data_IF_977959905447
#
_entry.id   IF_977959905447
#
_cell.length_a   1.000
_cell.length_b   1.000
_cell.length_c   1.000
_cell.angle_alpha   90.00
_cell.angle_beta   90.00
_cell.angle_gamma   90.00
#
_symmetry.space_group_name_H-M   'P 1'
#
loop_
_entity.id
_entity.type
_entity.pdbx_description
1 polymer ?
#
# COMPACT_ATOMS: atom_id res chain seq x y z
N UNK A 1 1.28 2.35 -17.45
CA UNK A 1 0.50 3.53 -16.62
C UNK A 1 0.41 3.26 -15.35
N UNK A 2 1.22 4.68 -15.06
CA UNK A 2 0.85 4.81 -13.53
C UNK A 2 -0.08 4.77 -12.92
N UNK A 3 -0.35 4.44 -11.33
CA UNK A 3 -1.61 4.52 -10.91
C UNK A 3 -2.29 5.60 -10.73
N UNK A 4 -3.61 6.19 -10.53
CA UNK A 4 -4.43 7.62 -10.54
C UNK A 4 -3.73 8.55 -8.90
N UNK A 5 -3.83 9.23 -9.36
CA UNK A 5 -3.55 10.17 -7.51
C UNK A 5 -3.99 9.53 -6.54
N UNK A 6 -5.19 9.46 -6.73
CA UNK A 6 -6.18 9.14 -5.25
C UNK A 6 -5.67 7.63 -4.95
N UNK A 7 -5.31 6.52 -6.29
CA UNK A 7 -4.90 5.40 -5.93
C UNK A 7 -3.47 5.48 -5.33
N UNK A 8 -2.38 6.63 -5.74
CA UNK A 8 -1.26 6.50 -5.46
C UNK A 8 -1.59 7.17 -3.64
N UNK A 9 -2.22 7.67 -3.51
CA UNK A 9 -2.71 7.91 -1.79
C UNK A 9 -3.67 6.80 -1.03
N UNK A 10 -4.53 6.23 -1.82
CA UNK A 10 -4.58 4.86 -1.01
C UNK A 10 -3.11 3.90 -0.74
N UNK A 11 -2.50 3.71 -2.06
CA UNK A 11 -1.70 2.79 -1.77
C UNK A 11 -0.58 2.98 -0.76
N UNK A 12 -0.52 4.63 -0.63
CA UNK A 12 0.35 4.88 0.41
C UNK A 12 -0.14 4.64 1.68
N UNK A 13 -1.56 5.05 2.32
CA UNK A 13 -1.93 5.25 3.34
C UNK A 13 -2.22 3.28 3.69
N UNK A 14 -2.31 2.51 2.88
CA UNK A 14 -2.13 0.79 3.06
C UNK A 14 -1.03 0.80 3.22
N UNK A 15 -0.33 1.23 2.73
CA UNK A 15 1.70 0.69 2.88
C UNK A 15 2.00 1.77 4.14
N UNK A 16 1.70 2.42 4.63
CA UNK A 16 2.36 2.60 6.11
C UNK A 16 1.26 1.93 6.92
N UNK A 17 0.46 1.70 6.89
CA UNK A 17 -0.26 0.56 8.13
C UNK A 17 0.34 -0.46 7.75
N UNK A 18 1.05 -0.85 7.09
CA UNK A 18 1.51 -2.67 6.50
C UNK A 18 2.37 -2.70 7.31
N UNK A 19 3.54 -1.16 7.11
CA UNK A 19 4.96 -1.67 8.15
C UNK A 19 4.68 -0.76 9.29
N UNK A 20 4.12 0.18 9.77
CA UNK A 20 3.80 0.75 10.86
C UNK A 20 3.66 -0.43 12.07
N UNK A 21 4.83 -1.17 12.82
CA UNK A 21 4.04 -1.89 13.70
C UNK A 21 3.56 -0.92 14.86
N UNK A 22 4.29 0.41 15.01
CA UNK A 22 4.15 1.11 16.69
C UNK A 22 3.35 2.28 16.53
N UNK A 23 3.45 2.96 15.21
CA UNK A 23 2.76 4.31 15.06
C UNK A 23 4.13 5.59 14.97
N UNK A 24 5.36 4.88 14.93
CA UNK A 24 6.46 5.83 14.68
C UNK A 24 7.05 5.31 13.15
N UNK A 25 7.32 6.39 12.05
CA UNK A 25 7.67 6.22 10.80
C UNK A 25 9.22 5.90 11.25
N UNK A 26 10.06 4.91 11.32
CA UNK A 26 11.35 4.48 11.17
C UNK A 26 12.17 4.37 10.03
N UNK A 27 13.20 4.52 9.73
CA UNK A 27 14.09 4.82 8.18
C UNK A 27 14.10 3.74 7.57
N UNK A 28 13.66 2.27 7.74
CA UNK A 28 13.56 1.41 7.10
C UNK A 28 12.02 1.47 6.18
N UNK A 29 10.79 2.25 7.56
CA UNK A 29 9.22 2.71 6.61
C UNK A 29 9.22 3.99 5.82
N UNK A 30 9.86 4.82 5.92
CA UNK A 30 10.55 5.54 5.08
C UNK A 30 11.28 5.50 3.73
N UNK A 31 12.48 4.57 4.23
CA UNK A 31 13.00 3.66 2.25
C UNK A 31 11.71 2.42 1.77
N UNK A 32 10.48 2.29 2.54
CA UNK A 32 10.03 1.36 1.74
C UNK A 32 9.01 2.23 0.97
N UNK A 33 8.19 2.91 1.65
CA UNK A 33 7.42 4.41 1.40
C UNK A 33 8.13 5.49 -0.04
N UNK A 34 9.28 5.18 -0.13
CA UNK A 34 10.32 5.56 -0.86
C UNK A 34 10.64 5.45 -2.40
N UNK A 35 10.38 3.54 -1.84
CA UNK A 35 10.38 2.75 -3.00
C UNK A 35 9.23 3.13 -3.70
N UNK A 36 8.12 2.93 -3.16
CA UNK A 36 6.60 3.14 -4.21
C UNK A 36 6.54 4.43 -4.40
N UNK A 37 6.86 5.30 -3.67
CA UNK A 37 7.17 7.03 -4.36
C UNK A 37 8.19 6.49 -5.85
N UNK A 38 8.88 5.97 -6.10
CA UNK A 38 9.43 6.21 -7.42
C UNK A 38 9.15 4.97 -8.11
N UNK A 39 8.73 4.43 -7.72
CA UNK A 39 7.91 3.04 -8.57
C UNK A 39 6.41 3.46 -9.74
N UNK A 40 5.83 4.14 -8.99
CA UNK A 40 4.59 4.95 -9.06
C UNK A 40 4.65 6.52 -10.01
N UNK A 41 5.66 6.69 -9.97
CA UNK A 41 6.03 8.13 -9.52
C UNK A 41 4.82 9.58 -9.58
N UNK A 42 5.04 8.45 -7.91
CA UNK A 42 4.08 9.75 -7.00
C UNK A 42 5.17 10.93 -6.97
N UNK A 43 4.19 11.84 -7.06
CA UNK A 43 4.40 13.57 -6.90
C UNK A 43 4.92 13.86 -6.19
N UNK A 44 5.35 14.71 -5.11
CA UNK A 44 5.68 15.46 -4.02
C UNK A 44 4.58 15.87 -3.53
N UNK A 45 3.56 16.36 -4.35
CA UNK A 45 2.43 17.10 -3.93
C UNK A 45 1.80 15.83 -3.54
N UNK A 46 1.51 14.65 -3.87
CA UNK A 46 0.29 13.48 -3.40
C UNK A 46 1.27 13.26 -2.19
N UNK A 47 2.59 13.15 -1.73
CA UNK A 47 3.30 12.39 -1.04
C UNK A 47 3.30 13.15 0.34
N UNK A 48 3.30 14.98 -0.34
CA UNK A 48 3.17 15.31 1.33
C UNK A 48 1.69 15.55 1.47
N UNK A 49 0.75 15.41 0.87
CA UNK A 49 -0.89 15.48 1.16
C UNK A 49 -1.15 13.90 1.88
N UNK A 50 -0.12 12.95 1.43
CA UNK A 50 -0.38 11.68 2.69
C UNK A 50 0.60 11.81 4.04
N UNK A 51 1.77 12.78 3.90
CA UNK A 51 2.46 12.65 5.36
C UNK A 51 1.72 13.56 6.20
N UNK A 52 0.56 14.63 5.58
CA UNK A 52 -0.08 15.53 6.32
C UNK A 52 -1.29 14.94 6.45
N UNK A 53 -1.73 14.44 6.06
CA UNK A 53 -2.72 13.62 6.15
C UNK A 53 -3.08 12.23 7.22
N UNK A 54 -1.88 11.49 7.77
CA UNK A 54 -1.52 10.85 8.45
C UNK A 54 -1.17 11.15 10.07
N UNK A 55 -1.04 12.51 10.52
CA UNK A 55 -0.40 13.07 11.25
C UNK A 55 -1.56 13.46 12.02
N UNK A 56 -2.03 12.79 13.36
CA UNK A 56 -3.31 12.78 13.72
C UNK A 56 -3.86 11.71 13.59
N UNK A 57 -3.95 10.99 12.63
CA UNK A 57 -5.04 10.07 12.54
C UNK A 57 -4.93 8.95 12.65
N UNK A 58 -5.78 7.99 13.71
CA UNK A 58 -6.00 6.97 13.67
C UNK A 58 -5.82 5.53 13.15
N UNK A 59 -5.16 5.06 13.09
CA UNK A 59 -4.97 3.67 11.97
C UNK A 59 -6.19 3.11 11.55
N UNK A 60 -7.65 3.06 12.40
CA UNK A 60 -8.73 2.97 11.36
C UNK A 60 -9.16 3.53 10.03
N UNK A 61 -9.00 5.20 11.00
CA UNK A 61 -9.77 6.27 9.96
C UNK A 61 -8.55 6.21 8.98
N UNK A 62 -6.95 6.20 8.82
CA UNK A 62 -6.35 5.55 7.76
C UNK A 62 -6.90 4.60 6.55
N UNK A 63 -6.92 3.73 7.05
CA UNK A 63 -7.51 2.38 6.69
C UNK A 63 -9.01 2.33 5.74
N UNK A 64 -9.75 2.91 6.34
CA UNK A 64 -11.44 3.49 5.93
C UNK A 64 -10.64 4.36 4.51
N UNK A 65 -10.01 5.41 5.08
CA UNK A 65 -9.98 6.22 3.21
C UNK A 65 -9.07 5.25 2.07
N UNK A 66 -7.92 4.64 3.26
CA UNK A 66 -7.18 3.78 1.84
C UNK A 66 -8.21 2.93 1.06
N UNK A 67 -9.17 2.08 1.82
CA UNK A 67 -9.71 1.31 1.04
C UNK A 67 -10.90 1.93 0.35
N UNK A 68 -11.16 3.20 0.70
CA UNK A 68 -12.33 3.83 -0.32
C UNK A 68 -11.12 4.80 -1.36
N UNK A 69 -10.38 5.24 -1.62
CA UNK A 69 -9.49 5.23 -2.61
C UNK A 69 -9.34 4.15 -3.78
N UNK A 70 -8.59 3.40 -2.77
CA UNK A 70 -8.90 1.82 -3.87
C UNK A 70 -9.78 1.76 -4.08
N UNK A 71 -10.84 1.66 -4.29
CA UNK A 71 -12.18 1.15 -4.44
C UNK A 71 -12.86 2.20 -5.70
N UNK A 72 -11.86 3.26 -5.95
CA UNK A 72 -12.36 4.39 -6.98
C UNK A 72 -11.40 3.73 -8.14
N UNK A 73 -10.48 3.11 -8.25
CA UNK A 73 -9.71 2.53 -9.46
C UNK A 73 -10.23 1.49 -9.64
N UNK A 74 -9.34 1.58 -11.02
CA UNK A 74 -10.00 -0.11 -12.21
C UNK A 74 -9.56 -1.21 -11.79
N UNK A 75 -10.26 -2.05 -11.78
CA UNK A 75 -9.26 -3.66 -11.23
C UNK A 75 -8.08 -3.97 -11.90
N UNK A 76 -7.33 -3.23 -12.78
CA UNK A 76 -5.99 -3.27 -13.02
C UNK A 76 -5.29 -2.54 -12.23
N UNK A 77 -5.58 -0.77 -11.96
CA UNK A 77 -5.50 0.00 -10.83
C UNK A 77 -5.18 -0.79 -9.32
N UNK A 78 -6.12 -1.63 -9.16
CA UNK A 78 -6.07 -2.16 -7.89
C UNK A 78 -4.90 -3.24 -7.68
N UNK A 79 -5.22 -4.15 -8.46
CA UNK A 79 -4.24 -5.18 -9.06
C UNK A 79 -2.78 -4.96 -8.69
N UNK A 80 -2.47 -3.64 -9.22
CA UNK A 80 -0.65 -3.14 -9.63
C UNK A 80 -0.78 -2.83 -7.93
N UNK A 81 -1.59 -1.96 -7.29
CA UNK A 81 -1.60 -1.76 -5.88
C UNK A 81 -1.49 -2.88 -5.09
N UNK A 82 -2.14 -3.66 -4.89
CA UNK A 82 -2.18 -4.91 -3.92
C UNK A 82 -0.55 -5.74 -4.22
N UNK A 83 -0.33 -5.79 -5.72
CA UNK A 83 0.66 -6.32 -5.97
C UNK A 83 2.39 -5.24 -5.07
N UNK A 84 1.82 -4.27 -4.82
CA UNK A 84 3.19 -3.90 -4.35
C UNK A 84 2.88 -3.81 -2.46
N UNK A 85 1.68 -4.04 -2.24
CA UNK A 85 1.21 -4.07 -0.54
C UNK A 85 2.30 -5.79 -0.33
N UNK A 86 1.54 -6.89 -1.59
CA UNK A 86 1.88 -7.91 -1.09
C UNK A 86 3.55 -8.05 -1.15
N UNK A 87 4.35 -7.35 -2.06
CA UNK A 87 5.64 -7.65 -2.29
C UNK A 87 6.66 -6.56 -1.49
N UNK A 88 5.87 -6.07 -0.72
CA UNK A 88 6.74 -5.21 0.71
C UNK A 88 6.30 -6.38 2.05
N UNK A 89 5.52 -6.98 2.07
CA UNK A 89 4.75 -8.05 3.24
C UNK A 89 6.11 -9.25 2.78
N UNK A 90 6.81 -8.72 1.73
CA UNK A 90 7.89 -10.79 1.51
C UNK A 90 9.11 -9.94 1.81
N UNK A 91 9.27 -8.49 2.01
CA UNK A 91 10.68 -8.18 2.40
C UNK A 91 11.72 -8.28 3.33
N UNK A 92 10.94 -8.70 4.76
CA UNK A 92 11.49 -9.01 5.80
C UNK A 92 11.63 -10.61 6.29
N UNK A 93 10.82 -11.52 5.56
CA UNK A 93 11.29 -12.98 5.98
C UNK A 93 10.06 -13.27 7.16
N UNK A 94 9.84 -12.49 7.95
CA UNK A 94 8.91 -12.52 9.08
C UNK A 94 7.32 -11.28 9.03
N UNK A 95 6.48 -12.27 8.11
CA UNK A 95 5.67 -10.80 7.91
C UNK A 95 4.42 -11.24 8.92
N UNK A 96 4.75 -10.08 9.73
CA UNK A 96 3.29 -10.19 11.34
C UNK A 96 2.33 -10.35 10.68
N UNK A 97 1.53 -11.28 12.07
CA UNK A 97 0.24 -11.51 11.40
C UNK A 97 -0.91 -10.83 11.49
N UNK A 98 -0.51 -9.19 11.82
CA UNK A 98 -1.10 -7.91 11.66
C UNK A 98 -0.93 -7.53 9.93
N UNK A 99 0.04 -7.89 9.64
CA UNK A 99 0.15 -7.51 7.95
C UNK A 99 -0.40 -8.08 6.88
N UNK A 100 -0.60 -9.95 7.30
CA UNK A 100 -0.98 -10.67 6.51
C UNK A 100 -2.57 -10.54 6.49
N UNK A 101 -3.06 -9.95 7.51
CA UNK A 101 -4.50 -9.80 7.97
C UNK A 101 -4.98 -8.54 7.63
N UNK A 102 -3.99 -7.66 7.32
CA UNK A 102 -4.50 -6.12 6.81
C UNK A 102 -4.52 -6.37 5.22
N UNK A 103 -3.45 -7.30 4.73
CA UNK A 103 -3.42 -7.41 3.15
C UNK A 103 -4.34 -8.52 3.10
N UNK A 104 -4.91 -9.27 3.15
CA UNK A 104 -6.11 -10.71 2.84
C UNK A 104 -7.56 -9.67 3.08
N UNK A 105 -7.45 -8.51 4.03
CA UNK A 105 -8.73 -7.76 4.18
C UNK A 105 -9.03 -6.94 3.00
N UNK A 106 -7.79 -5.98 2.82
CA UNK A 106 -7.70 -4.90 1.90
C UNK A 106 -8.23 -5.33 0.49
N UNK A 107 -7.72 -6.46 0.29
CA UNK A 107 -7.81 -7.57 -1.21
C UNK A 107 -9.11 -7.58 -1.58
N UNK A 108 -9.64 -8.48 -0.41
CA UNK A 108 -11.09 -8.48 -0.60
C UNK A 108 -12.21 -7.88 -0.43
N UNK A 109 -11.58 -6.36 0.33
CA UNK A 109 -12.81 -5.51 0.64
C UNK A 109 -12.17 -4.25 -1.31
N UNK A 110 -11.22 -4.32 -1.61
CA UNK A 110 -11.35 -3.82 -2.75
C UNK A 110 -11.95 -4.76 -4.22
N UNK A 111 -12.37 -6.19 -3.81
CA UNK A 111 -13.04 -6.90 -4.95
C UNK A 111 -11.81 -6.97 -5.78
N UNK A 112 -10.62 -7.30 -5.33
CA UNK A 112 -9.21 -8.60 -6.05
C UNK A 112 -9.22 -9.58 -5.59
N UNK A 113 -8.84 -10.61 -6.54
CA UNK A 113 -8.63 -12.45 -6.51
C UNK A 113 -7.02 -12.13 -5.49
N UNK A 114 -7.26 -12.84 -5.12
CA UNK A 114 -5.57 -13.06 -3.85
C UNK A 114 -4.78 -13.73 -4.95
N UNK A 115 -5.37 -14.75 -5.68
CA UNK A 115 -4.56 -15.28 -6.25
C UNK A 115 -3.57 -14.51 -7.40
N UNK A 116 -4.58 -13.66 -8.27
CA UNK A 116 -4.37 -12.72 -9.15
C UNK A 116 -3.02 -11.76 -8.63
N UNK A 117 -3.11 -10.97 -7.38
CA UNK A 117 -2.27 -10.11 -6.71
C UNK A 117 -1.03 -11.42 -6.42
N UNK A 118 -0.51 -12.28 -6.08
CA UNK A 118 -0.14 -13.37 -5.79
C UNK A 118 0.72 -13.72 -7.49
N UNK A 119 0.52 -14.28 -8.40
CA UNK A 119 0.69 -14.58 -9.49
C UNK A 119 1.37 -13.52 -10.15
N UNK A 120 0.98 -12.42 -10.22
CA UNK A 120 1.33 -11.05 -10.89
C UNK A 120 2.66 -10.52 -10.09
N UNK A 121 2.89 -10.96 -8.43
CA UNK A 121 3.75 -10.67 -7.53
C UNK A 121 5.39 -11.66 -8.38
N UNK A 122 4.57 -13.10 -8.30
CA UNK A 122 5.62 -13.96 -8.84
C UNK A 122 6.28 -13.50 -10.31
N UNK A 123 5.84 -12.93 -11.25
CA UNK A 123 6.35 -12.53 -12.27
C UNK A 123 6.97 -11.32 -12.16
N UNK A 124 7.42 -10.59 -11.01
CA UNK A 124 7.96 -9.78 -10.66
C UNK A 124 9.72 -9.97 -10.48
N UNK A 125 10.87 -10.24 -11.28
CA UNK A 125 11.87 -11.07 -10.82
C UNK A 125 12.57 -10.02 -9.87
N UNK A 126 12.56 -8.35 -9.92
CA UNK A 126 13.36 -7.90 -9.22
C UNK A 126 12.06 -6.69 -8.59
N UNK A 127 11.53 -6.86 -7.43
CA UNK A 127 10.96 -5.67 -6.60
C UNK A 127 12.12 -5.35 -5.38
#
# INVERSE_FOLDING_TARGET
>A
MNLSPDLQLGLLYLAHLLISADGSIDATEFQALSKIKSKESISDEVFKKFEEAIKGKKERDIYREGIELMNQGTEEEKLRAFVHLYKMSEVDGRVHIKEVRLLLYSIKNAGIEFNDVVTRAQALNNY
#
